data_IF_234698056255
#
_entry.id   IF_234698056255
#
_cell.length_a   1.000
_cell.length_b   1.000
_cell.length_c   1.000
_cell.angle_alpha   90.00
_cell.angle_beta   90.00
_cell.angle_gamma   90.00
#
_symmetry.space_group_name_H-M   'P 1'
#
loop_
_entity.id
_entity.type
_entity.pdbx_description
1 polymer ?
#
# COMPACT_ATOMS: atom_id res chain seq x y z
N UNK A 1 1.50 -8.80 32.88
CA UNK A 1 1.02 -8.40 31.46
C UNK A 1 2.21 -9.13 30.51
N UNK A 2 1.92 -9.85 29.62
CA UNK A 2 2.44 -10.42 28.37
C UNK A 2 2.84 -9.30 27.95
N UNK A 3 3.95 -8.81 27.50
CA UNK A 3 4.06 -7.19 26.15
C UNK A 3 3.90 -8.02 24.95
N UNK A 4 2.96 -7.23 24.36
CA UNK A 4 2.22 -7.53 23.16
C UNK A 4 3.81 -7.49 21.66
N UNK A 5 3.82 -8.41 21.24
CA UNK A 5 5.02 -7.97 20.19
C UNK A 5 4.70 -6.84 19.72
N UNK A 6 4.96 -5.84 18.62
CA UNK A 6 4.69 -5.31 17.51
C UNK A 6 5.73 -5.58 16.00
N UNK A 7 5.02 -5.43 14.85
CA UNK A 7 5.17 -5.55 13.74
C UNK A 7 5.09 -4.54 12.73
N UNK A 8 5.80 -3.85 12.29
CA UNK A 8 6.05 -2.78 11.41
C UNK A 8 6.93 -3.11 10.03
N UNK A 9 5.29 -2.24 8.94
CA UNK A 9 5.72 -2.99 7.59
C UNK A 9 6.10 -1.27 7.09
N UNK A 10 7.15 -0.98 6.24
CA UNK A 10 7.21 0.32 5.41
C UNK A 10 6.94 -0.72 3.96
N UNK A 11 6.07 0.04 3.19
CA UNK A 11 5.50 -0.54 2.05
C UNK A 11 5.99 0.71 1.00
N UNK A 12 7.15 0.70 0.61
CA UNK A 12 7.61 1.92 -0.41
C UNK A 12 7.22 1.43 -1.84
N UNK A 13 7.30 0.09 -2.01
CA UNK A 13 7.19 -0.63 -3.47
C UNK A 13 5.64 -0.75 -4.27
N UNK A 14 5.48 0.18 -4.91
CA UNK A 14 4.38 0.13 -5.91
C UNK A 14 4.23 -1.64 -6.94
N UNK A 15 4.85 -2.18 -6.60
CA UNK A 15 5.01 -3.31 -7.41
C UNK A 15 3.84 -4.99 -6.34
N UNK A 16 3.08 -5.42 -7.20
CA UNK A 16 1.95 -6.10 -7.05
C UNK A 16 2.18 -7.09 -5.89
N UNK A 17 3.35 -8.08 -6.47
CA UNK A 17 4.10 -9.27 -5.32
C UNK A 17 4.79 -8.69 -4.10
N UNK A 18 5.56 -7.82 -3.85
CA UNK A 18 5.59 -6.94 -2.49
C UNK A 18 4.31 -6.39 -1.84
N UNK A 19 3.70 -5.86 -2.31
CA UNK A 19 2.34 -5.50 -1.91
C UNK A 19 1.78 -6.69 -1.10
N UNK A 20 1.26 -7.42 -1.89
CA UNK A 20 0.48 -8.85 -1.79
C UNK A 20 1.76 -9.99 -0.57
N UNK A 21 2.97 -10.22 -0.78
CA UNK A 21 3.93 -10.30 0.52
C UNK A 21 3.64 -9.78 1.68
N UNK A 22 3.97 -8.18 1.85
CA UNK A 22 3.42 -7.74 3.04
C UNK A 22 2.30 -7.63 3.43
N UNK A 23 1.17 -8.42 3.25
CA UNK A 23 -0.11 -8.42 3.78
C UNK A 23 0.01 -9.69 3.86
N UNK A 24 0.31 -10.77 3.41
CA UNK A 24 0.92 -11.83 3.91
C UNK A 24 1.35 -12.10 5.34
N UNK A 25 2.68 -11.49 5.47
CA UNK A 25 3.33 -11.18 6.41
C UNK A 25 2.69 -10.59 7.24
N UNK A 26 2.08 -9.60 7.22
CA UNK A 26 1.11 -8.86 8.29
C UNK A 26 0.13 -9.82 8.81
N UNK A 27 -0.67 -10.62 8.28
CA UNK A 27 -2.03 -11.05 8.66
C UNK A 27 -1.15 -12.53 9.40
N UNK A 28 0.38 -13.15 8.88
CA UNK A 28 0.79 -13.91 9.78
C UNK A 28 1.39 -13.51 10.78
N UNK A 29 1.43 -12.33 11.40
CA UNK A 29 1.84 -11.64 12.23
C UNK A 29 0.36 -11.39 13.33
N UNK A 30 -0.10 -10.89 12.68
CA UNK A 30 -1.62 -10.85 13.81
C UNK A 30 -2.38 -11.92 14.06
N UNK A 31 -2.02 -12.98 13.37
CA UNK A 31 -2.51 -14.45 14.20
C UNK A 31 -1.67 -15.00 15.10
N UNK A 32 -0.14 -14.29 15.09
CA UNK A 32 0.45 -14.78 16.64
C UNK A 32 0.40 -13.62 17.48
N UNK A 33 -0.47 -13.18 17.34
CA UNK A 33 -0.94 -11.59 18.15
C UNK A 33 -0.32 -10.43 18.28
N UNK A 34 0.57 -10.47 17.39
CA UNK A 34 1.55 -9.68 17.44
C UNK A 34 0.74 -8.14 16.69
N UNK A 35 0.55 -6.77 17.32
CA UNK A 35 0.10 -5.48 16.91
C UNK A 35 1.33 -5.37 15.43
N UNK A 36 0.16 -4.98 14.80
CA UNK A 36 0.72 -5.14 12.81
C UNK A 36 0.73 -3.43 12.59
N UNK A 37 1.48 -2.78 12.14
CA UNK A 37 1.26 -1.45 11.55
C UNK A 37 1.89 -1.80 9.88
N UNK A 38 1.40 -1.06 9.37
CA UNK A 38 1.57 -0.77 7.53
C UNK A 38 1.96 0.35 7.25
N UNK A 39 3.12 1.06 7.28
CA UNK A 39 3.10 2.40 6.52
C UNK A 39 3.24 2.23 5.03
N UNK A 40 2.43 3.22 4.21
CA UNK A 40 2.48 3.43 3.34
C UNK A 40 3.13 4.00 2.59
N UNK A 41 4.17 4.24 1.34
CA UNK A 41 5.03 5.68 1.45
C UNK A 41 5.28 5.21 0.35
N UNK A 42 5.47 6.22 -0.79
CA UNK A 42 5.90 6.45 -2.61
C UNK A 42 5.12 6.03 -2.99
N UNK A 43 5.66 4.85 -3.69
CA UNK A 43 4.84 4.28 -5.15
C UNK A 43 3.97 3.33 -3.87
N UNK A 44 4.15 2.61 -3.16
CA UNK A 44 3.44 1.79 -1.78
C UNK A 44 1.94 2.63 -1.81
N UNK A 45 1.93 3.51 -1.85
CA UNK A 45 0.48 4.27 -2.03
C UNK A 45 -0.51 4.39 -2.83
N UNK A 46 -0.08 3.70 -4.04
CA UNK A 46 -0.90 2.94 -4.87
C UNK A 46 -1.57 1.70 -4.56
N UNK A 47 -1.55 1.08 -3.71
CA UNK A 47 -1.75 0.04 -3.24
C UNK A 47 -3.20 0.12 -2.75
N UNK A 48 -3.47 1.50 -2.16
CA UNK A 48 -4.51 2.47 -1.29
C UNK A 48 -5.43 3.17 -2.36
N UNK A 49 -4.73 3.06 -3.40
CA UNK A 49 -5.43 4.67 -4.22
C UNK A 49 -6.94 3.57 -4.69
N UNK A 50 -8.00 3.99 -4.59
CA UNK A 50 -9.85 3.65 -5.03
C UNK A 50 -9.26 3.50 -6.67
N UNK A 51 -9.92 2.42 -7.42
CA UNK A 51 -10.36 2.35 -8.52
C UNK A 51 -11.41 3.07 -9.52
N UNK A 52 -12.13 3.48 -8.51
CA UNK A 52 -13.15 4.99 -8.97
C UNK A 52 -12.40 5.93 -9.28
N UNK A 53 -13.03 6.97 -10.15
CA UNK A 53 -12.67 8.21 -10.47
C UNK A 53 -13.38 9.57 -9.76
N UNK A 54 -12.77 9.44 -8.72
CA UNK A 54 -13.53 10.74 -7.62
C UNK A 54 -13.00 11.83 -8.05
N UNK A 55 -13.95 12.66 -8.56
CA UNK A 55 -13.96 14.06 -8.71
C UNK A 55 -13.78 15.02 -7.60
N UNK A 56 -12.38 15.00 -7.50
CA UNK A 56 -12.32 16.02 -6.55
C UNK A 56 -11.00 17.08 -7.31
N UNK A 57 -11.35 18.37 -6.69
CA UNK A 57 -10.76 19.83 -7.12
C UNK A 57 -9.60 19.41 -7.04
N UNK A 58 -8.48 19.08 -7.94
CA UNK A 58 -7.31 18.82 -7.78
C UNK A 58 -6.61 20.06 -8.44
N UNK A 59 -5.41 20.78 -7.96
CA UNK A 59 -4.74 21.82 -8.88
C UNK A 59 -4.03 20.97 -9.49
N UNK A 60 -2.68 21.88 -10.87
CA UNK A 60 -2.57 21.13 -11.44
C UNK A 60 -0.88 20.38 -11.57
N UNK A 61 -0.40 20.37 -10.42
CA UNK A 61 0.45 19.37 -9.96
C UNK A 61 -0.43 17.97 -9.71
N UNK A 62 -1.38 18.01 -8.90
CA UNK A 62 -2.32 17.25 -8.51
C UNK A 62 -2.85 16.11 -9.51
N UNK A 63 -3.17 16.83 -10.84
CA UNK A 63 -3.96 16.38 -12.16
C UNK A 63 -2.41 15.75 -12.54
N UNK A 64 -1.75 16.30 -12.51
CA UNK A 64 -0.10 15.78 -13.61
C UNK A 64 0.01 14.49 -12.30
N UNK A 65 0.59 14.49 -11.61
CA UNK A 65 0.55 13.41 -10.42
C UNK A 65 -0.34 12.04 -10.80
N UNK A 66 -1.55 12.31 -10.85
CA UNK A 66 -2.87 11.71 -10.99
C UNK A 66 -2.92 10.97 -12.19
N UNK A 67 -2.52 11.21 -13.21
CA UNK A 67 -2.08 11.10 -14.62
C UNK A 67 -0.95 9.94 -15.07
N UNK A 68 -0.16 10.36 -14.17
CA UNK A 68 1.48 9.60 -14.07
C UNK A 68 1.16 8.19 -13.10
N UNK A 69 0.72 8.69 -12.19
CA UNK A 69 0.67 7.21 -11.05
C UNK A 69 -0.63 6.25 -11.61
N UNK A 70 -0.47 4.83 -11.64
CA UNK A 70 -1.21 3.83 -11.83
C UNK A 70 -2.66 3.71 -10.64
N UNK A 71 -3.54 3.50 -11.78
CA UNK A 71 -4.99 3.42 -10.94
C UNK A 71 -5.20 2.19 -10.57
N UNK A 72 -5.33 1.85 -9.47
CA UNK A 72 -5.78 0.77 -8.71
C UNK A 72 -4.94 -0.72 -8.98
N UNK A 73 -4.92 -1.48 -7.91
CA UNK A 73 -3.96 -2.46 -7.59
C UNK A 73 -3.36 -3.46 -8.62
N UNK A 74 -4.53 -3.28 -9.57
CA UNK A 74 -4.61 -4.14 -10.80
C UNK A 74 -3.65 -3.65 -12.19
N UNK A 75 -3.66 -2.18 -12.00
CA UNK A 75 -2.26 -1.23 -12.62
C UNK A 75 -0.75 -1.31 -12.03
N UNK A 76 -0.45 -1.79 -10.81
CA UNK A 76 0.58 -1.80 -10.18
C UNK A 76 1.71 -3.04 -11.21
N UNK A 77 2.68 -2.43 -11.33
CA UNK A 77 3.35 -3.30 -12.13
C UNK A 77 4.08 -4.70 -11.36
N UNK A 78 3.57 -5.59 -12.18
CA UNK A 78 4.35 -7.08 -11.99
C UNK A 78 5.40 -7.54 -12.82
N UNK A 79 6.27 -7.70 -11.43
CA UNK A 79 7.71 -7.88 -11.92
C UNK A 79 7.56 -9.23 -13.24
N UNK A 80 7.99 -9.64 -14.00
CA UNK A 80 7.97 -10.82 -14.86
C UNK A 80 9.55 -11.46 -14.37
#
# INVERSE_FOLDING_TARGET
MTEKKRTTIVLFSGDYDKAMAAYIIANGAAAYDHEVTIFHTFWGLNALRKEENIQVKKGFMEKMFGKMMPRGANKMAYRK
#
